data_IF_740555345735
#
_entry.id   IF_740555345735
#
_cell.length_a   1.000
_cell.length_b   1.000
_cell.length_c   1.000
_cell.angle_alpha   90.00
_cell.angle_beta   90.00
_cell.angle_gamma   90.00
#
_symmetry.space_group_name_H-M   'P 1'
#
loop_
_entity.id
_entity.type
_entity.pdbx_description
1 polymer ?
#
# COMPACT_ATOMS: atom_id res chain seq x y z
N UNK A 1 6.73 -60.03 49.35
CA UNK A 1 6.96 -59.66 48.81
C UNK A 1 6.21 -58.89 47.15
N UNK A 2 5.11 -59.76 47.14
CA UNK A 2 4.43 -59.34 46.49
C UNK A 2 3.70 -57.42 46.57
N UNK A 3 3.42 -57.36 47.93
CA UNK A 3 2.39 -56.15 48.45
C UNK A 3 3.88 -54.92 47.73
N UNK A 4 4.57 -55.31 48.18
CA UNK A 4 5.79 -53.96 47.56
C UNK A 4 6.07 -53.66 46.40
N UNK A 5 6.10 -54.74 45.51
CA UNK A 5 5.88 -54.25 44.26
C UNK A 5 4.65 -53.71 43.59
N UNK A 6 3.39 -54.15 44.39
CA UNK A 6 2.20 -53.28 44.04
C UNK A 6 2.70 -51.99 44.51
N UNK A 7 2.95 -51.41 45.09
CA UNK A 7 3.33 -50.09 46.33
C UNK A 7 4.02 -49.53 45.10
N UNK A 8 5.19 -49.89 44.65
CA UNK A 8 6.16 -49.47 43.70
C UNK A 8 5.48 -49.14 42.18
N UNK A 9 5.07 -50.30 42.10
CA UNK A 9 4.06 -50.04 40.69
C UNK A 9 2.96 -48.83 40.13
N UNK A 10 2.52 -48.05 41.89
CA UNK A 10 0.97 -47.47 41.81
C UNK A 10 2.29 -46.22 42.12
N UNK A 11 2.99 -45.96 42.61
CA UNK A 11 3.80 -44.84 42.82
C UNK A 11 4.54 -44.28 41.52
N UNK A 12 5.19 -45.59 40.65
CA UNK A 12 5.17 -44.90 39.46
C UNK A 12 4.50 -44.72 37.95
N UNK A 13 3.20 -45.00 38.75
CA UNK A 13 2.04 -44.73 37.75
C UNK A 13 1.21 -43.59 38.48
N UNK A 14 1.53 -42.83 39.44
CA UNK A 14 0.90 -41.50 39.80
C UNK A 14 1.79 -40.56 39.31
N UNK A 15 2.93 -40.66 39.49
CA UNK A 15 4.46 -39.89 38.85
C UNK A 15 4.48 -39.85 37.29
N UNK A 16 4.06 -40.75 36.53
CA UNK A 16 3.92 -40.41 35.16
C UNK A 16 2.78 -39.66 34.89
N UNK A 17 1.74 -39.73 35.48
CA UNK A 17 0.38 -39.07 35.29
C UNK A 17 0.46 -37.41 35.64
N UNK A 18 1.84 -37.00 36.76
CA UNK A 18 1.66 -36.02 37.14
C UNK A 18 2.31 -34.99 36.39
N UNK A 19 3.49 -35.82 35.35
CA UNK A 19 4.34 -35.45 34.61
C UNK A 19 3.84 -35.26 32.73
N UNK A 20 2.21 -35.61 32.55
CA UNK A 20 1.67 -35.10 31.73
C UNK A 20 0.74 -34.02 31.92
N UNK A 21 0.71 -33.47 32.91
CA UNK A 21 0.69 -31.88 32.63
C UNK A 21 0.87 -31.29 31.63
N UNK A 22 0.49 -31.44 30.63
CA UNK A 22 0.97 -30.50 29.59
C UNK A 22 0.26 -29.25 30.01
N UNK A 23 1.49 -28.13 30.21
CA UNK A 23 0.96 -27.08 29.89
C UNK A 23 0.24 -26.54 28.85
N UNK A 24 -1.08 -26.94 28.56
CA UNK A 24 -1.70 -26.06 27.36
C UNK A 24 -1.29 -24.42 27.85
N UNK A 25 -0.83 -24.11 26.93
CA UNK A 25 -0.53 -22.68 26.98
C UNK A 25 -1.97 -22.39 26.31
N UNK A 26 -2.43 -21.37 27.00
CA UNK A 26 -3.81 -20.99 26.47
C UNK A 26 -3.41 -20.58 24.88
N UNK A 27 -4.08 -21.37 23.76
CA UNK A 27 -3.83 -20.84 22.29
C UNK A 27 -5.16 -19.17 22.46
N UNK A 28 -4.34 -18.59 22.80
CA UNK A 28 -5.21 -16.96 23.22
C UNK A 28 -5.23 -16.86 20.96
N UNK A 29 -6.80 -17.01 20.68
CA UNK A 29 -7.21 -16.53 19.63
C UNK A 29 -6.48 -15.67 19.39
N UNK A 30 -6.27 -15.84 18.17
CA UNK A 30 -5.26 -14.78 17.41
C UNK A 30 -6.82 -13.21 16.75
N UNK A 31 -6.17 -12.49 17.19
CA UNK A 31 -6.56 -10.89 16.85
C UNK A 31 -7.11 -10.70 15.93
N UNK A 32 -8.18 -10.37 15.06
CA UNK A 32 -8.45 -10.52 14.24
C UNK A 32 -8.46 -8.84 13.79
N UNK A 33 -7.77 -8.66 12.31
CA UNK A 33 -7.29 -7.26 11.93
C UNK A 33 -7.58 -7.19 10.08
N UNK A 34 -8.46 -6.32 9.61
CA UNK A 34 -8.87 -6.08 8.27
C UNK A 34 -8.04 -4.77 8.11
N UNK A 35 -7.45 -5.07 6.37
CA UNK A 35 -6.48 -3.76 5.88
C UNK A 35 -7.04 -4.45 4.42
N UNK A 36 -7.33 -3.29 4.46
CA UNK A 36 -7.85 -2.71 2.77
C UNK A 36 -7.03 -2.70 1.92
N UNK A 37 -6.64 -3.44 0.99
CA UNK A 37 -6.00 -3.04 -0.55
C UNK A 37 -6.15 -1.26 -0.87
N UNK A 38 -5.50 -0.58 -1.85
CA UNK A 38 -5.56 -0.02 -2.94
C UNK A 38 -5.89 0.09 -4.09
N UNK A 39 -5.65 -1.18 -4.12
CA UNK A 39 -5.91 -1.35 -5.72
C UNK A 39 -6.04 -3.39 -5.83
N UNK A 40 -6.30 -3.61 -6.88
CA UNK A 40 -6.24 -5.48 -6.22
C UNK A 40 -4.85 -5.82 -6.34
N UNK A 41 -4.92 -7.25 -5.83
CA UNK A 41 -3.18 -7.77 -5.54
C UNK A 41 -2.49 -8.25 -6.49
N UNK A 42 -1.35 -7.12 -6.53
CA UNK A 42 -0.19 -7.12 -7.36
C UNK A 42 0.68 -7.01 -6.62
N UNK A 43 1.97 -7.08 -6.96
CA UNK A 43 3.69 -6.70 -6.18
C UNK A 43 3.51 -5.77 -5.75
N UNK A 44 3.18 -4.91 -5.42
CA UNK A 44 3.20 -3.71 -4.44
C UNK A 44 2.65 -4.05 -3.30
N UNK A 45 1.69 -4.85 -3.22
CA UNK A 45 1.18 -5.56 -1.80
C UNK A 45 2.29 -6.76 -1.78
N UNK A 46 3.61 -6.74 -1.86
CA UNK A 46 4.13 -8.25 -1.73
C UNK A 46 4.63 -8.22 -0.05
N UNK A 47 5.17 -7.33 1.11
CA UNK A 47 4.92 -7.24 2.37
C UNK A 47 3.99 -7.62 2.79
N UNK A 48 2.58 -7.19 2.83
CA UNK A 48 1.42 -7.85 3.18
C UNK A 48 1.40 -8.92 3.04
N UNK A 49 1.40 -9.80 1.94
CA UNK A 49 1.19 -11.12 1.00
C UNK A 49 2.45 -11.88 2.10
N UNK A 50 3.48 -11.41 1.85
CA UNK A 50 4.71 -12.39 2.45
C UNK A 50 4.23 -12.68 4.15
N UNK A 51 4.21 -11.78 4.43
CA UNK A 51 3.59 -11.27 6.15
C UNK A 51 2.57 -12.66 6.29
N UNK A 52 1.74 -12.58 5.29
CA UNK A 52 0.44 -13.42 5.45
C UNK A 52 1.30 -15.33 5.37
N UNK A 53 1.53 -15.38 4.41
CA UNK A 53 1.92 -16.34 3.53
C UNK A 53 3.12 -17.17 4.70
N UNK A 54 3.93 -16.75 5.41
CA UNK A 54 4.99 -16.95 6.27
C UNK A 54 4.47 -17.02 7.04
N UNK A 55 3.26 -16.78 7.74
CA UNK A 55 2.91 -16.82 8.84
C UNK A 55 3.16 -15.79 10.18
N UNK A 56 3.50 -15.02 9.57
CA UNK A 56 4.36 -13.28 10.31
C UNK A 56 3.36 -12.93 11.31
N UNK A 57 1.77 -12.72 10.39
CA UNK A 57 0.97 -12.42 11.55
C UNK A 57 0.76 -12.77 12.21
N UNK A 58 0.61 -14.65 12.04
CA UNK A 58 0.39 -15.52 13.27
C UNK A 58 1.13 -15.40 13.92
N UNK A 59 2.22 -15.46 13.89
CA UNK A 59 3.35 -15.15 14.93
C UNK A 59 3.28 -14.23 16.35
N UNK A 60 2.91 -12.98 15.70
CA UNK A 60 2.71 -12.30 16.74
C UNK A 60 0.64 -11.96 17.03
N UNK A 61 0.27 -13.14 16.62
CA UNK A 61 -1.01 -13.39 17.55
C UNK A 61 -2.41 -12.65 17.10
N UNK A 62 -1.84 -12.30 15.68
CA UNK A 62 -2.79 -11.59 14.47
C UNK A 62 -3.62 -12.58 13.54
N UNK A 63 -4.50 -12.23 13.37
CA UNK A 63 -5.87 -13.33 11.96
C UNK A 63 -5.58 -12.00 11.01
N UNK A 64 -4.71 -11.55 10.13
CA UNK A 64 -5.05 -10.60 8.94
C UNK A 64 -5.86 -10.93 7.85
N UNK A 65 -6.99 -10.59 7.16
CA UNK A 65 -7.79 -10.36 6.17
C UNK A 65 -7.31 -9.20 5.19
N UNK A 66 -6.84 -9.68 4.35
CA UNK A 66 -6.34 -8.51 3.00
C UNK A 66 -7.61 -8.50 2.17
N UNK A 67 -8.20 -7.54 2.16
CA UNK A 67 -9.37 -7.18 0.46
C UNK A 67 -9.12 -6.26 -0.01
N UNK A 68 -9.13 -6.71 -1.49
CA UNK A 68 -8.96 -5.44 -2.69
C UNK A 68 -10.29 -4.96 -2.47
N UNK A 69 -10.16 -3.34 -2.80
CA UNK A 69 -11.18 -3.05 -2.75
C UNK A 69 -11.92 -2.54 -4.24
N UNK A 70 -13.23 -2.32 -4.00
CA UNK A 70 -14.48 -2.32 -5.13
C UNK A 70 -14.32 -1.18 -5.73
N UNK A 71 -14.08 -0.20 -5.30
CA UNK A 71 -13.25 1.55 -5.64
C UNK A 71 -11.90 1.73 -5.19
N UNK A 72 -10.98 2.47 -5.86
CA UNK A 72 -9.76 2.28 -5.52
C UNK A 72 -9.44 3.93 -4.76
N UNK A 73 -10.85 4.72 -4.54
CA UNK A 73 -11.05 5.74 -3.32
C UNK A 73 -11.16 5.45 -2.49
N UNK A 74 -12.05 4.25 -1.80
CA UNK A 74 -12.92 3.50 -0.91
C UNK A 74 -11.96 3.91 0.15
N UNK A 75 -10.83 2.71 0.18
CA UNK A 75 -10.15 2.18 1.32
C UNK A 75 -9.86 3.16 2.59
N UNK A 76 -9.03 4.05 2.37
CA UNK A 76 -8.83 5.35 3.65
C UNK A 76 -10.71 5.73 4.33
N UNK A 77 -11.34 6.05 3.15
CA UNK A 77 -12.73 6.59 3.74
C UNK A 77 -13.59 5.28 4.75
N UNK A 78 -13.14 4.05 4.84
CA UNK A 78 -13.97 3.18 5.21
C UNK A 78 -13.43 2.94 6.74
N UNK A 79 -11.76 3.18 6.97
CA UNK A 79 -11.13 3.21 7.89
C UNK A 79 -11.59 4.25 8.70
N UNK A 80 -11.62 5.57 7.99
CA UNK A 80 -12.16 6.88 8.65
C UNK A 80 -13.94 6.55 9.26
N UNK A 81 -14.15 5.48 8.72
CA UNK A 81 -15.48 5.36 9.48
C UNK A 81 -16.31 4.18 10.02
N UNK A 82 -14.99 3.40 10.58
CA UNK A 82 -14.85 2.24 11.37
C UNK A 82 -15.22 1.18 10.99
N UNK A 83 -15.18 1.35 9.35
CA UNK A 83 -15.68 0.05 8.96
C UNK A 83 -14.76 -0.90 8.55
N UNK A 84 -13.18 -0.75 8.85
CA UNK A 84 -11.73 -1.69 8.65
C UNK A 84 -11.10 -1.25 9.59
N UNK A 85 -10.02 -1.80 9.90
CA UNK A 85 -9.09 -1.64 11.20
C UNK A 85 -7.74 -0.52 10.21
N UNK A 86 -7.09 -0.93 8.92
CA UNK A 86 -6.25 -0.24 8.09
C UNK A 86 -6.90 -0.15 6.74
N UNK A 87 -5.99 0.25 6.33
CA UNK A 87 -5.75 0.51 4.93
C UNK A 87 -4.25 1.24 3.92
N UNK A 88 -4.05 0.39 2.86
CA UNK A 88 -2.95 0.79 1.96
C UNK A 88 -4.25 2.22 1.42
N UNK A 89 -3.01 3.77 1.42
CA UNK A 89 -3.50 4.34 0.77
C UNK A 89 -1.98 5.50 0.52
N UNK A 90 -2.28 7.02 -0.20
CA UNK A 90 -0.91 7.10 -0.70
C UNK A 90 -0.30 8.49 0.13
N UNK A 91 0.40 8.62 0.30
CA UNK A 91 0.90 10.01 1.50
C UNK A 91 0.14 11.15 0.84
N UNK A 92 -0.17 11.78 -0.63
CA UNK A 92 -0.64 13.01 -0.68
C UNK A 92 -2.04 12.72 -0.76
N UNK A 93 -3.05 11.80 -1.02
CA UNK A 93 -4.23 11.45 -0.04
C UNK A 93 -4.69 11.49 0.87
N UNK A 94 -3.88 11.38 2.00
CA UNK A 94 -3.69 11.48 3.13
C UNK A 94 -3.84 12.99 4.21
N UNK A 95 -2.89 13.38 3.16
CA UNK A 95 -2.84 15.27 3.59
C UNK A 95 -4.08 15.56 3.28
N UNK A 96 -4.66 15.81 1.51
CA UNK A 96 -5.81 16.48 1.34
C UNK A 96 -7.16 15.48 2.27
N UNK A 97 -7.30 14.52 2.72
CA UNK A 97 -7.88 13.50 3.59
C UNK A 97 -8.20 14.36 5.02
N UNK A 98 -7.05 14.56 5.46
CA UNK A 98 -6.80 15.10 6.76
C UNK A 98 -7.53 16.62 6.71
N UNK A 99 -6.95 17.25 5.54
CA UNK A 99 -7.94 18.60 5.63
C UNK A 99 -8.89 19.01 5.24
N UNK A 100 -9.48 17.37 5.11
CA UNK A 100 -11.21 17.52 4.68
C UNK A 100 -11.69 17.02 6.08
N UNK A 101 -10.75 17.22 7.12
CA UNK A 101 -10.94 16.03 8.68
C UNK A 101 -11.54 14.89 9.12
N UNK A 102 -10.89 14.07 7.98
CA UNK A 102 -11.02 12.58 8.01
C UNK A 102 -9.92 12.32 9.24
N UNK A 103 -10.11 11.60 10.30
CA UNK A 103 -9.40 11.12 11.27
C UNK A 103 -8.52 10.19 11.01
N UNK A 104 -8.18 10.12 10.02
CA UNK A 104 -6.62 9.31 9.23
C UNK A 104 -5.33 9.88 9.88
N UNK A 105 -4.16 8.35 10.25
CA UNK A 105 -3.10 8.49 10.58
C UNK A 105 -2.43 7.32 10.45
N UNK A 106 -1.26 8.43 9.70
CA UNK A 106 -0.07 7.04 9.20
C UNK A 106 0.93 6.16 9.68
N UNK A 107 0.45 5.19 9.94
CA UNK A 107 1.30 4.09 10.87
C UNK A 107 2.23 3.71 10.17
N UNK A 108 2.71 3.38 8.82
CA UNK A 108 4.08 2.84 7.91
C UNK A 108 3.89 3.11 6.69
N UNK A 109 5.11 2.91 5.70
CA UNK A 109 5.29 3.12 4.88
C UNK A 109 5.56 2.07 3.96
N UNK A 110 5.20 1.24 2.92
CA UNK A 110 5.27 -0.24 2.11
C UNK A 110 6.29 0.50 1.22
N UNK A 111 6.22 1.74 0.46
CA UNK A 111 6.92 2.06 -0.88
C UNK A 111 7.24 3.75 -0.73
N UNK A 112 8.61 4.18 -0.37
CA UNK A 112 8.49 5.47 -0.21
C UNK A 112 9.08 6.04 -1.32
N UNK A 113 9.04 6.15 -2.66
CA UNK A 113 9.55 6.78 -3.93
C UNK A 113 7.90 6.89 -4.53
N UNK A 114 7.94 8.08 -5.67
CA UNK A 114 6.68 8.23 -6.05
C UNK A 114 6.66 7.19 -7.50
N UNK A 115 5.86 6.36 -7.53
CA UNK A 115 5.67 4.94 -8.69
C UNK A 115 4.16 5.90 -9.61
N UNK A 116 3.43 7.24 -9.02
CA UNK A 116 2.38 7.46 -10.11
C UNK A 116 3.67 8.37 -11.08
N UNK A 117 2.42 8.18 -12.29
CA UNK A 117 3.25 8.97 -13.69
C UNK A 117 1.84 9.39 -14.13
N UNK A 118 1.99 10.41 -14.82
CA UNK A 118 1.18 10.82 -16.46
C UNK A 118 1.89 10.12 -17.50
N UNK A 119 1.01 9.45 -18.18
CA UNK A 119 1.15 8.58 -19.23
C UNK A 119 0.16 8.74 -20.38
N UNK A 120 1.00 8.67 -21.43
CA UNK A 120 0.44 8.92 -22.84
C UNK A 120 0.84 7.63 -23.66
N UNK A 121 0.22 7.20 -24.66
CA UNK A 121 0.99 6.29 -25.91
C UNK A 121 2.30 7.23 -26.44
N UNK A 122 3.64 6.11 -26.49
CA UNK A 122 4.99 6.56 -26.89
C UNK A 122 4.93 7.17 -28.25
N UNK A 123 3.82 6.45 -29.08
CA UNK A 123 4.33 6.55 -30.30
C UNK A 123 2.86 7.09 -30.80
N UNK A 124 1.90 8.33 -29.84
CA UNK A 124 0.93 9.18 -30.03
C UNK A 124 1.43 10.60 -30.45
N UNK A 125 0.36 11.62 -30.60
CA UNK A 125 0.49 12.66 -30.90
C UNK A 125 1.34 13.84 -29.69
N UNK A 126 0.93 12.91 -28.16
CA UNK A 126 1.38 13.96 -27.14
C UNK A 126 2.74 13.54 -26.85
N UNK A 127 3.63 14.32 -27.33
CA UNK A 127 4.93 14.48 -26.75
C UNK A 127 5.78 14.99 -25.30
N UNK A 128 4.74 15.93 -25.17
CA UNK A 128 4.74 16.87 -24.05
C UNK A 128 4.03 17.08 -23.02
N UNK A 129 3.74 17.84 -21.94
CA UNK A 129 2.44 18.26 -21.02
C UNK A 129 1.80 19.21 -21.92
N UNK A 130 2.43 20.45 -22.47
CA UNK A 130 1.73 21.32 -23.33
C UNK A 130 0.92 20.26 -24.50
N UNK A 131 0.87 19.60 -24.79
CA UNK A 131 0.17 18.85 -25.70
C UNK A 131 -1.42 18.53 -25.11
N UNK A 132 -1.22 18.43 -23.82
CA UNK A 132 -2.60 18.17 -23.13
C UNK A 132 -3.87 19.07 -23.59
N UNK A 133 -3.57 20.23 -23.87
CA UNK A 133 -4.49 21.28 -23.88
C UNK A 133 -6.11 20.46 -24.48
N UNK A 134 -6.77 20.49 -24.17
CA UNK A 134 -8.33 20.02 -24.55
C UNK A 134 -8.01 18.63 -24.41
N UNK A 135 -7.30 18.05 -23.79
CA UNK A 135 -7.20 16.12 -24.16
C UNK A 135 -7.91 15.61 -22.78
N UNK A 136 -8.56 14.22 -23.11
CA UNK A 136 -9.30 13.53 -21.97
C UNK A 136 -8.24 12.98 -20.97
N UNK A 137 -8.00 13.16 -19.81
CA UNK A 137 -7.46 12.72 -18.66
C UNK A 137 -7.75 11.29 -18.12
N UNK A 138 -7.71 10.23 -18.35
CA UNK A 138 -8.24 9.31 -17.14
C UNK A 138 -7.58 9.47 -15.92
N UNK A 139 -8.15 9.38 -14.73
CA UNK A 139 -7.88 9.10 -13.51
C UNK A 139 -8.48 8.07 -12.53
N UNK A 140 -7.99 7.58 -11.42
CA UNK A 140 -8.83 6.33 -10.53
C UNK A 140 -8.84 6.87 -8.98
N UNK A 141 -8.13 8.00 -8.67
CA UNK A 141 -8.55 7.70 -7.28
C UNK A 141 -8.32 9.61 -7.00
N UNK A 142 -9.81 10.15 -7.42
CA UNK A 142 -10.09 11.37 -7.36
C UNK A 142 -9.12 12.50 -5.78
N UNK A 143 -9.57 13.81 -5.74
CA UNK A 143 -8.90 14.51 -4.84
C UNK A 143 -7.56 14.86 -4.77
N UNK A 144 -6.56 13.42 -5.50
CA UNK A 144 -5.31 13.03 -4.97
C UNK A 144 -4.47 13.21 -6.65
N UNK A 145 -4.75 12.09 -7.77
CA UNK A 145 -4.54 12.61 -8.83
C UNK A 145 -4.09 13.70 -9.58
N UNK A 146 -5.89 14.30 -9.54
CA UNK A 146 -5.89 15.53 -10.00
C UNK A 146 -5.08 16.28 -9.39
N UNK A 147 -4.93 16.61 -8.26
CA UNK A 147 -4.17 17.58 -7.58
C UNK A 147 -2.35 17.52 -8.05
N UNK A 148 -1.74 16.13 -8.08
CA UNK A 148 -0.71 15.95 -8.59
C UNK A 148 -0.44 16.63 -10.28
N UNK A 149 -1.74 16.31 -10.82
CA UNK A 149 -1.78 16.83 -12.68
C UNK A 149 -1.81 18.54 -11.83
N UNK A 150 -2.71 18.69 -11.75
CA UNK A 150 -2.72 20.24 -11.68
C UNK A 150 -1.23 21.18 -11.74
N UNK A 151 -0.90 20.58 -10.72
CA UNK A 151 1.18 20.70 -10.38
C UNK A 151 1.58 20.38 -11.20
N UNK A 152 1.31 19.36 -12.31
CA UNK A 152 2.30 19.39 -13.56
C UNK A 152 2.15 19.78 -14.70
N UNK A 153 0.67 20.46 -14.88
CA UNK A 153 -0.16 21.16 -15.72
C UNK A 153 0.26 22.53 -15.56
N UNK A 154 0.28 23.56 -14.32
CA UNK A 154 0.87 24.57 -14.33
C UNK A 154 2.18 25.13 -14.77
N UNK A 155 3.33 24.09 -14.63
CA UNK A 155 4.50 24.05 -15.06
C UNK A 155 4.44 24.26 -16.29
N UNK A 156 3.08 23.93 -17.33
CA UNK A 156 3.56 23.83 -18.35
C UNK A 156 2.69 24.96 -18.97
N UNK A 157 1.74 26.10 -18.32
CA UNK A 157 0.96 27.02 -18.98
C UNK A 157 -0.37 26.61 -18.57
N UNK A 158 -0.82 25.61 -18.08
CA UNK A 158 -2.31 24.79 -18.13
C UNK A 158 -2.61 24.82 -17.03
N UNK A 159 -4.16 24.64 -16.99
CA UNK A 159 -4.90 24.19 -15.67
C UNK A 159 -5.69 23.06 -15.99
N UNK A 160 -6.07 22.26 -14.72
CA UNK A 160 -7.49 21.40 -15.08
C UNK A 160 -8.47 21.98 -15.91
N UNK A 161 -8.43 23.13 -15.88
CA UNK A 161 -9.70 24.04 -17.07
C UNK A 161 -9.31 23.70 -18.47
N UNK A 162 -8.15 23.52 -18.48
CA UNK A 162 -8.02 23.34 -20.20
C UNK A 162 -7.83 21.74 -20.74
N UNK A 163 -8.14 20.70 -19.64
CA UNK A 163 -8.65 19.39 -19.57
C UNK A 163 -9.79 18.92 -19.48
N UNK A 164 -10.00 17.41 -19.87
CA UNK A 164 -11.32 16.82 -19.62
C UNK A 164 -10.87 15.60 -19.02
N UNK A 165 -11.12 15.92 -17.74
CA UNK A 165 -11.00 14.62 -16.72
C UNK A 165 -12.33 13.52 -16.59
N UNK A 166 -12.01 12.43 -17.01
CA UNK A 166 -12.33 10.97 -16.89
C UNK A 166 -12.03 9.94 -15.72
N UNK A 167 -13.15 9.54 -15.13
CA UNK A 167 -12.71 8.54 -13.99
C UNK A 167 -12.73 7.08 -14.65
N UNK A 168 -11.96 7.12 -14.81
CA UNK A 168 -11.63 5.41 -15.39
C UNK A 168 -11.55 4.35 -14.29
N UNK A 169 -11.64 3.88 -13.18
CA UNK A 169 -11.69 3.19 -12.13
C UNK A 169 -10.39 2.54 -12.10
N UNK A 170 -10.46 1.01 -12.33
CA UNK A 170 -9.23 0.49 -12.17
C UNK A 170 -8.54 0.24 -13.70
N UNK A 171 -8.94 1.30 -14.90
CA UNK A 171 -9.06 0.76 -15.98
C UNK A 171 -8.04 1.99 -16.65
N UNK A 172 -6.85 1.77 -16.02
CA UNK A 172 -6.03 3.11 -16.84
C UNK A 172 -5.47 2.21 -18.10
N UNK A 173 -4.55 1.98 -17.94
CA UNK A 173 -4.08 1.33 -19.16
C UNK A 173 -4.86 0.57 -20.36
N UNK A 174 -5.98 -0.23 -20.29
CA UNK A 174 -6.67 -0.11 -21.19
C UNK A 174 -7.87 1.28 -21.47
N UNK A 175 -8.16 2.03 -20.62
CA UNK A 175 -8.58 3.46 -21.29
C UNK A 175 -7.77 4.28 -22.87
N UNK A 176 -6.68 4.46 -22.27
CA UNK A 176 -5.62 5.24 -23.06
C UNK A 176 -5.28 4.13 -24.37
N UNK A 177 -5.26 2.85 -24.14
CA UNK A 177 -4.90 2.00 -25.24
C UNK A 177 -6.22 1.77 -25.55
N UNK A 178 -7.58 2.00 -25.58
CA UNK A 178 -8.74 2.15 -26.45
C UNK A 178 -8.63 3.46 -26.29
N UNK A 179 -8.14 4.40 -26.16
CA UNK A 179 -8.12 5.97 -27.02
C UNK A 179 -9.90 6.50 -26.37
N UNK A 180 -9.81 5.69 -25.20
CA UNK A 180 -11.59 6.18 -24.33
C UNK A 180 -10.49 7.47 -23.31
N UNK A 181 -9.31 7.64 -23.41
CA UNK A 181 -8.55 8.67 -22.93
C UNK A 181 -7.20 9.05 -23.80
N UNK A 182 -6.93 10.19 -23.69
CA UNK A 182 -5.77 10.55 -24.10
C UNK A 182 -4.38 10.12 -23.82
N UNK A 183 -4.65 10.65 -22.41
CA UNK A 183 -3.37 10.50 -21.44
C UNK A 183 -4.43 9.89 -19.71
N UNK A 184 -3.31 9.35 -18.88
CA UNK A 184 -3.94 8.55 -17.67
C UNK A 184 -3.02 9.04 -16.83
N UNK A 185 -3.53 10.10 -15.25
CA UNK A 185 -2.75 9.91 -14.40
C UNK A 185 -3.46 8.75 -13.10
N UNK A 186 -2.09 8.54 -12.16
CA UNK A 186 -2.36 7.51 -11.29
C UNK A 186 -1.84 5.99 -11.81
N UNK A 187 -1.05 5.73 -13.19
CA UNK A 187 -0.23 4.63 -13.38
C UNK A 187 0.65 4.87 -13.25
N UNK A 188 0.98 3.56 -12.40
CA UNK A 188 2.12 3.38 -11.76
C UNK A 188 3.59 2.60 -12.98
N UNK A 189 4.81 3.34 -12.49
CA UNK A 189 5.91 3.19 -13.33
C UNK A 189 6.36 1.57 -13.78
N UNK A 190 6.31 1.16 -12.30
CA UNK A 190 6.43 -0.63 -12.38
C UNK A 190 5.81 -1.68 -12.85
N UNK A 191 4.13 -0.95 -13.00
CA UNK A 191 2.83 -1.95 -13.25
C UNK A 191 2.55 -1.28 -14.46
N UNK A 192 1.97 -0.56 -14.86
CA UNK A 192 0.64 0.07 -16.18
C UNK A 192 1.95 0.48 -17.31
N UNK A 193 3.62 1.00 -16.84
CA UNK A 193 4.14 0.74 -18.08
C UNK A 193 4.28 -0.57 -18.62
N UNK A 194 4.63 -1.57 -17.61
CA UNK A 194 4.85 -2.94 -17.99
C UNK A 194 3.65 -3.63 -18.43
N UNK A 195 3.06 -3.18 -18.59
CA UNK A 195 1.35 -3.37 -18.99
C UNK A 195 1.02 -3.16 -20.37
N UNK A 196 1.42 -1.57 -20.46
CA UNK A 196 1.49 -1.18 -21.82
C UNK A 196 2.41 -1.50 -22.73
N UNK A 197 3.89 -2.21 -22.15
CA UNK A 197 4.83 -2.59 -23.30
C UNK A 197 3.81 -3.93 -23.98
N UNK A 198 4.23 -5.19 -22.68
CA UNK A 198 3.58 -6.16 -22.92
C UNK A 198 2.39 -6.18 -23.95
N UNK A 199 1.53 -5.38 -23.76
CA UNK A 199 0.22 -5.07 -24.83
C UNK A 199 0.75 -4.49 -26.39
N UNK A 200 2.22 -3.95 -26.29
CA UNK A 200 2.42 -3.67 -27.88
C UNK A 200 2.32 -2.22 -27.82
N UNK A 201 1.31 -1.57 -26.98
CA UNK A 201 1.07 -0.45 -26.75
C UNK A 201 2.43 0.72 -25.88
N UNK A 202 3.40 0.50 -25.73
CA UNK A 202 4.47 1.27 -24.94
C UNK A 202 4.03 2.43 -24.75
N UNK A 203 3.96 2.97 -23.39
CA UNK A 203 3.60 4.04 -22.67
C UNK A 203 4.75 5.28 -22.80
N UNK A 204 4.72 6.63 -22.62
CA UNK A 204 5.94 7.16 -22.27
C UNK A 204 5.36 8.26 -21.29
N UNK A 205 6.00 8.41 -19.65
CA UNK A 205 5.68 8.32 -18.72
C UNK A 205 6.31 10.11 -18.49
N UNK A 206 5.61 10.92 -17.80
CA UNK A 206 5.99 12.07 -17.16
C UNK A 206 5.87 12.00 -15.53
N UNK A 207 7.04 12.01 -15.39
CA UNK A 207 6.76 12.10 -13.25
C UNK A 207 6.74 12.91 -13.24
N UNK A 208 5.75 12.98 -11.94
CA UNK A 208 5.20 14.13 -11.23
C UNK A 208 6.71 14.53 -10.39
N UNK A 209 7.75 14.11 -9.95
CA UNK A 209 8.71 14.83 -9.21
C UNK A 209 9.70 15.63 -10.34
N UNK A 210 9.72 15.49 -11.63
CA UNK A 210 10.27 16.03 -12.56
C UNK A 210 9.65 17.38 -13.01
N UNK A 211 8.31 17.39 -12.55
CA UNK A 211 7.20 17.94 -13.46
C UNK A 211 6.78 19.20 -11.83
N UNK A 212 6.92 19.06 -10.59
CA UNK A 212 7.50 20.10 -10.18
C UNK A 212 6.49 19.67 -8.58
N UNK A 213 5.99 17.98 -8.38
CA UNK A 213 6.14 17.80 -7.43
C UNK A 213 6.67 17.02 -6.84
N UNK A 214 6.85 17.61 -4.97
CA UNK A 214 8.18 17.25 -4.08
C UNK A 214 8.15 15.74 -3.87
N UNK A 215 8.96 14.71 -4.12
CA UNK A 215 9.54 13.38 -3.25
C UNK A 215 8.58 13.03 -2.39
N UNK A 216 7.43 12.23 -2.51
CA UNK A 216 6.60 11.94 -1.35
C UNK A 216 6.30 10.27 -1.42
N UNK A 217 5.71 9.44 -0.07
CA UNK A 217 5.55 8.22 0.09
C UNK A 217 4.62 7.90 -0.72
N UNK A 218 4.64 6.65 -1.84
CA UNK A 218 3.74 6.14 -2.75
C UNK A 218 3.10 5.57 -2.10
N UNK A 219 3.24 4.35 -1.54
CA UNK A 219 2.16 3.23 -0.37
C UNK A 219 2.30 3.54 0.79
N UNK A 220 1.55 3.81 1.79
CA UNK A 220 1.53 3.93 2.95
C UNK A 220 0.19 3.10 3.34
N UNK A 221 0.72 2.72 5.10
CA UNK A 221 -0.81 2.01 5.90
C UNK A 221 -1.32 3.17 6.70
N UNK A 222 -2.56 3.64 6.90
CA UNK A 222 -3.52 4.32 7.68
C UNK A 222 -4.72 3.69 8.14
N UNK A 223 -4.40 4.29 9.66
CA UNK A 223 -4.95 3.58 10.57
C UNK A 223 -6.53 4.69 10.91
N UNK A 224 -7.45 4.85 11.57
CA UNK A 224 -8.31 5.82 12.79
C UNK A 224 -7.24 5.99 13.77
N UNK A 225 -7.19 7.41 13.92
CA UNK A 225 -6.28 8.34 15.00
C UNK A 225 -6.99 8.28 16.14
N UNK A 226 -8.19 7.96 16.56
CA UNK A 226 -8.32 7.33 17.44
C UNK A 226 -8.20 5.57 18.35
N UNK A 227 -7.61 4.97 16.75
CA UNK A 227 -7.42 3.65 17.41
C UNK A 227 -5.86 3.25 17.84
N UNK A 228 -5.06 4.51 17.85
CA UNK A 228 -3.49 4.42 18.14
C UNK A 228 -3.00 3.56 19.67
N UNK A 229 -4.17 3.31 20.68
CA UNK A 229 -3.67 2.68 22.12
C UNK A 229 -4.10 1.40 21.54
N UNK A 230 -4.43 0.79 20.53
CA UNK A 230 -4.68 -0.81 20.19
C UNK A 230 -2.97 -1.42 19.56
N UNK A 231 -2.99 -2.62 20.14
CA UNK A 231 -2.19 -3.07 20.74
C UNK A 231 -1.79 -3.86 18.76
N UNK A 232 -2.81 -4.28 18.58
CA UNK A 232 -2.55 -4.76 16.98
C UNK A 232 -2.06 -3.78 16.12
N UNK A 233 -1.84 -2.71 16.06
CA UNK A 233 -1.35 -1.56 15.37
C UNK A 233 0.22 -2.03 14.91
N UNK A 234 1.05 -2.05 16.52
CA UNK A 234 2.46 -2.74 16.50
C UNK A 234 2.44 -3.88 16.11
N UNK A 235 2.06 -4.60 16.36
CA UNK A 235 2.22 -6.32 16.21
C UNK A 235 2.17 -6.53 14.50
N UNK A 236 0.97 -5.42 13.65
CA UNK A 236 0.84 -5.60 12.75
C UNK A 236 2.18 -5.12 11.68
N UNK A 237 2.81 -3.81 12.21
CA UNK A 237 3.84 -2.97 11.76
C UNK A 237 4.84 -4.01 11.71
N UNK A 238 5.08 -4.77 12.81
CA UNK A 238 6.75 -5.47 13.46
C UNK A 238 6.25 -6.51 12.43
N UNK A 239 5.39 -7.44 11.63
CA UNK A 239 5.46 -8.41 11.02
C UNK A 239 5.67 -8.16 9.53
N UNK A 240 5.31 -6.69 9.21
CA UNK A 240 5.22 -6.37 8.07
C UNK A 240 6.98 -6.05 7.98
N UNK A 241 7.59 -5.04 9.00
CA UNK A 241 9.41 -5.14 8.93
C UNK A 241 9.82 -6.67 8.90
N UNK A 242 9.71 -7.14 9.56
CA UNK A 242 10.29 -9.06 9.45
C UNK A 242 9.70 -9.14 7.74
N UNK A 243 8.95 -9.22 7.00
CA UNK A 243 8.56 -9.53 5.81
C UNK A 243 8.90 -8.88 4.89
N UNK A 244 9.08 -7.42 4.98
CA UNK A 244 9.94 -6.60 4.07
C UNK A 244 11.73 -6.99 3.99
N UNK A 245 12.21 -7.32 5.42
CA UNK A 245 13.34 -7.82 5.08
C UNK A 245 13.71 -9.07 4.69
N UNK A 246 12.62 -10.06 5.36
CA UNK A 246 12.77 -11.64 4.65
C UNK A 246 12.50 -11.63 2.82
N UNK A 247 11.61 -10.54 2.59
CA UNK A 247 11.32 -10.60 0.97
C UNK A 247 12.58 -9.94 0.04
N UNK A 248 13.34 -8.83 0.58
CA UNK A 248 14.71 -8.86 -0.25
C UNK A 248 15.66 -9.86 -0.06
N UNK A 249 15.94 -10.12 1.12
CA UNK A 249 16.70 -11.10 1.28
C UNK A 249 16.55 -12.66 0.68
N UNK A 250 15.21 -12.80 0.17
CA UNK A 250 14.98 -14.23 -0.21
C UNK A 250 14.33 -13.87 -1.22
N UNK A 251 14.76 -12.97 -2.34
CA UNK A 251 13.23 -12.60 -3.52
C UNK A 251 12.74 -13.82 -4.37
N UNK A 252 13.65 -15.28 -4.66
CA UNK A 252 12.72 -15.82 -5.55
C UNK A 252 11.59 -17.03 -4.78
N UNK A 253 12.22 -16.99 -2.93
CA UNK A 253 11.35 -17.42 -2.37
C UNK A 253 10.20 -16.86 -2.12
N UNK A 254 10.15 -15.95 -1.71
CA UNK A 254 9.18 -14.72 -1.62
C UNK A 254 8.03 -14.94 -3.29
N UNK A 255 9.03 -14.51 -4.14
CA UNK A 255 8.17 -14.79 -5.67
C UNK A 255 6.92 -15.71 -5.65
N UNK A 256 7.80 -17.25 -5.28
CA UNK A 256 7.01 -18.62 -4.83
C UNK A 256 5.97 -18.67 -4.03
N UNK A 257 6.21 -17.90 -2.84
CA UNK A 257 5.26 -17.63 -2.24
C UNK A 257 3.91 -16.49 -2.62
N UNK A 258 4.16 -16.15 -3.23
CA UNK A 258 3.31 -15.02 -3.58
C UNK A 258 2.50 -15.58 -4.66
N UNK A 259 3.19 -16.05 -5.67
CA UNK A 259 2.30 -16.99 -6.86
C UNK A 259 1.51 -18.59 -6.47
N UNK A 260 1.91 -18.74 -5.25
CA UNK A 260 1.21 -19.94 -4.46
C UNK A 260 -0.18 -19.72 -4.12
N UNK A 261 -0.14 -18.38 -3.56
CA UNK A 261 -1.05 -18.07 -2.91
C UNK A 261 -2.16 -16.84 -3.87
N UNK A 262 -1.83 -16.84 -5.44
CA UNK A 262 -2.35 -16.07 -6.28
C UNK A 262 -1.60 -16.47 -7.60
N UNK A 263 -2.56 -18.21 -7.86
CA UNK A 263 -1.35 -18.45 -8.69
C UNK A 263 -2.35 -17.64 -10.49
N UNK A 264 -3.00 -17.02 -10.18
CA UNK A 264 -3.32 -15.68 -11.22
C UNK A 264 -2.61 -15.07 -11.95
N UNK A 265 -1.60 -14.85 -11.12
CA UNK A 265 -0.69 -13.68 -10.86
C UNK A 265 0.84 -14.14 -11.58
N UNK A 266 0.90 -15.70 -11.80
CA UNK A 266 2.06 -16.28 -12.38
C UNK A 266 2.22 -15.70 -14.12
N UNK A 267 2.13 -14.48 -14.30
CA UNK A 267 2.44 -14.05 -15.52
C UNK A 267 3.31 -12.68 -16.03
N UNK A 268 3.36 -12.76 -17.48
CA UNK A 268 4.87 -11.92 -17.58
C UNK A 268 4.53 -10.37 -16.85
N UNK A 269 3.07 -10.02 -16.82
CA UNK A 269 3.60 -8.78 -16.18
C UNK A 269 3.84 -8.57 -14.16
N UNK A 270 3.46 -9.77 -13.75
CA UNK A 270 3.28 -9.31 -12.49
C UNK A 270 5.46 -10.00 -11.96
N UNK A 271 5.56 -10.82 -13.02
CA UNK A 271 6.87 -11.08 -13.23
C UNK A 271 7.73 -9.60 -13.43
N UNK A 272 7.58 -9.05 -14.16
CA UNK A 272 8.49 -7.06 -14.42
C UNK A 272 8.25 -6.63 -12.89
N UNK A 273 6.58 -6.66 -13.10
CA UNK A 273 6.45 -5.22 -11.83
C UNK A 273 6.95 -5.86 -10.04
N UNK A 274 6.98 -7.24 -10.53
CA UNK A 274 7.78 -7.88 -8.95
C UNK A 274 9.50 -7.12 -8.96
N UNK A 275 10.13 -7.65 -10.20
CA UNK A 275 11.38 -7.48 -10.25
C UNK A 275 11.81 -5.56 -10.07
N UNK A 276 10.57 -4.79 -10.30
CA UNK A 276 10.98 -3.42 -10.76
C UNK A 276 10.13 -2.95 -9.04
N UNK A 277 9.17 -3.81 -8.62
CA UNK A 277 9.06 -3.43 -6.88
C UNK A 277 9.84 -3.60 -6.14
N UNK A 278 10.50 -4.59 -6.15
CA UNK A 278 11.54 -5.21 -5.01
C UNK A 278 12.35 -3.71 -4.57
N UNK A 279 13.09 -2.83 -5.50
CA UNK A 279 14.43 -2.07 -5.01
C UNK A 279 13.51 -0.93 -4.53
N UNK A 280 12.13 -0.61 -4.73
CA UNK A 280 10.96 0.55 -3.83
C UNK A 280 10.98 0.46 -2.72
N UNK A 281 10.73 -1.27 -2.27
CA UNK A 281 10.17 -1.01 -1.20
C UNK A 281 11.16 -0.38 0.39
N UNK A 282 10.15 -0.38 1.50
CA UNK A 282 10.75 0.82 2.18
C UNK A 282 11.76 -0.27 3.08
N UNK A 283 12.98 -0.32 3.44
CA UNK A 283 13.58 -0.86 4.19
C UNK A 283 13.11 -0.78 5.69
N UNK A 284 12.34 -0.28 6.36
CA UNK A 284 11.68 0.00 7.80
C UNK A 284 10.50 0.91 7.12
N UNK A 285 9.31 -0.41 7.40
CA UNK A 285 8.20 0.59 7.34
C UNK A 285 7.37 1.69 8.16
N UNK A 286 8.05 0.83 9.83
CA UNK A 286 7.54 2.20 10.69
C UNK A 286 8.36 3.41 10.42
N UNK A 287 9.84 3.50 10.04
CA UNK A 287 10.23 4.73 10.24
C UNK A 287 9.55 6.02 8.85
N UNK A 288 9.48 6.86 9.38
CA UNK A 288 8.90 8.23 8.23
C UNK A 288 9.94 9.16 8.26
N UNK A 289 10.29 9.50 7.57
CA UNK A 289 10.62 11.20 7.20
C UNK A 289 9.55 12.25 7.25
N UNK A 290 9.52 12.79 8.58
CA UNK A 290 8.91 13.43 9.34
C UNK A 290 9.27 15.33 8.02
N UNK A 291 10.08 15.68 7.67
CA UNK A 291 10.64 16.41 6.78
C UNK A 291 10.29 16.52 5.59
N UNK A 292 10.10 15.43 4.89
CA UNK A 292 9.40 15.19 4.05
C UNK A 292 7.77 15.29 4.05
N UNK A 293 6.83 14.89 5.12
CA UNK A 293 5.60 15.30 5.07
C UNK A 293 5.41 16.77 5.10
N UNK A 294 6.52 17.43 6.10
CA UNK A 294 6.23 18.93 6.41
C UNK A 294 6.35 19.89 5.02
N UNK A 295 7.42 19.41 4.35
CA UNK A 295 7.45 20.35 2.92
C UNK A 295 5.90 19.70 2.02
N UNK A 296 5.75 18.25 1.69
CA UNK A 296 4.59 18.44 1.39
C UNK A 296 3.62 18.78 1.11
N UNK A 297 3.20 19.39 3.03
CA UNK A 297 2.34 19.80 3.35
C UNK A 297 2.06 21.25 2.79
N UNK A 298 3.48 22.00 3.44
CA UNK A 298 3.57 23.13 2.47
C UNK A 298 3.48 23.44 0.74
N UNK A 299 3.75 22.56 0.25
CA UNK A 299 3.53 22.25 -1.28
C UNK A 299 2.20 22.28 -1.38
N UNK A 300 1.43 21.54 -1.15
CA UNK A 300 -0.41 21.49 -1.70
C UNK A 300 -0.91 22.67 -0.85
N UNK A 301 -0.93 23.40 0.59
CA UNK A 301 -1.06 24.22 0.73
C UNK A 301 -0.46 25.57 -0.15
N UNK A 302 0.72 25.69 -0.15
CA UNK A 302 1.30 26.62 -1.83
C UNK A 302 0.12 26.79 -2.80
N UNK A 303 0.20 25.56 -3.93
CA UNK A 303 -0.90 25.22 -4.48
C UNK A 303 -2.41 25.29 -4.33
N UNK A 304 -2.62 25.60 -3.27
CA UNK A 304 -4.21 25.95 -2.89
C UNK A 304 -5.27 24.40 -2.92
N UNK A 305 -4.26 23.71 -2.75
CA UNK A 305 -4.77 22.04 -2.57
C UNK A 305 -5.28 21.41 -0.86
N UNK A 306 -4.79 22.38 -0.08
CA UNK A 306 -5.27 22.40 1.09
C UNK A 306 -5.33 23.51 1.71
N UNK A 307 -6.04 23.97 3.16
CA UNK A 307 -7.11 25.06 3.65
C UNK A 307 -5.95 24.95 4.86
N UNK A 308 -5.61 24.13 5.37
CA UNK A 308 -4.35 24.39 6.70
C UNK A 308 -3.03 22.90 6.53
N UNK A 309 -1.83 23.80 6.80
CA UNK A 309 -1.04 22.72 7.47
C UNK A 309 -1.30 21.90 8.73
N UNK A 310 -1.78 21.03 9.00
CA UNK A 310 -2.06 20.25 10.42
C UNK A 310 -0.19 19.70 10.62
N UNK A 311 -0.38 19.87 12.13
CA UNK A 311 0.85 19.44 12.73
C UNK A 311 1.00 17.88 12.17
N UNK A 312 2.59 17.27 11.76
CA UNK A 312 2.84 16.24 10.96
C UNK A 312 2.37 15.27 12.09
N UNK A 313 2.30 15.20 13.30
CA UNK A 313 2.82 14.58 14.30
C UNK A 313 0.83 13.92 14.60
N UNK A 314 -0.44 14.70 14.18
CA UNK A 314 -1.45 14.69 14.35
C UNK A 314 -1.90 13.66 13.17
N UNK A 315 -1.52 13.13 12.14
CA UNK A 315 -1.62 12.34 10.89
C UNK A 315 -0.48 11.68 10.43
N UNK A 316 0.85 11.72 10.93
CA UNK A 316 1.95 10.66 10.44
C UNK A 316 2.89 10.48 11.78
N UNK A 317 2.95 9.09 11.98
CA UNK A 317 3.77 8.80 13.41
C UNK A 317 4.33 8.25 12.52
N UNK A 318 5.44 7.36 14.03
CA UNK A 318 6.08 6.23 13.39
C UNK A 318 5.98 5.50 15.39
N UNK A 319 4.98 4.07 15.40
CA UNK A 319 4.19 3.60 16.38
C UNK A 319 5.39 3.21 17.11
N UNK A 320 5.35 3.76 18.71
CA UNK A 320 6.10 3.43 19.92
C UNK A 320 6.47 2.06 19.97
#
# INVERSE_FOLDING_TARGET
>A
MLNKIFKDFLIYLTTIFTILSFNILPSTASEKLTVLLDWFVNPDHAPLIIAKEKGLFNAVGLDVKLIAPSDPSLPPKLVAAGKADLAVSYQPQLHVQVDQGLPLIRIATLVSTPLNSLVVLKNGPITSISDLKNKRIGFSVGGFEDALLSTMLAKHGLSLKDVKLINVNFSLSPSIISGKVDAVIGAFRNFELNQMDIMKKPGRAFFPEEEGVPPYDELIIVAHKNNLADKRLRKFVEAIEYAVQYLINHPKESWNSFISAHKKLNDELNIRAWRDTLPRLTLRPAAFDRARYQRFAEFLKNQGLIKQIQPVQEYAIELP
#
